data_IF_829227671263
#
_entry.id   IF_829227671263
#
_cell.length_a   1.000
_cell.length_b   1.000
_cell.length_c   1.000
_cell.angle_alpha   90.00
_cell.angle_beta   90.00
_cell.angle_gamma   90.00
#
_symmetry.space_group_name_H-M   'P 1'
#
loop_
_entity.id
_entity.type
_entity.pdbx_description
1 polymer ?
#
# COMPACT_ATOMS: atom_id res chain seq x y z
N UNK A 1 18.17 -31.39 26.58
CA UNK A 1 18.49 -30.24 26.80
C UNK A 1 18.79 -29.39 26.23
N UNK A 2 18.52 -27.92 26.56
CA UNK A 2 18.29 -26.28 25.81
C UNK A 2 19.27 -25.90 27.09
N UNK A 3 20.06 -24.95 26.62
CA UNK A 3 20.64 -23.70 26.62
C UNK A 3 19.17 -22.33 27.03
N UNK A 4 19.03 -22.05 28.82
CA UNK A 4 18.31 -20.70 29.18
C UNK A 4 19.41 -19.65 29.18
N UNK A 5 19.30 -18.67 28.52
CA UNK A 5 19.96 -17.37 28.34
C UNK A 5 19.77 -17.03 30.03
N UNK A 6 18.76 -17.01 30.69
CA UNK A 6 17.76 -16.12 31.49
C UNK A 6 18.36 -16.83 33.21
N UNK A 7 18.69 -18.12 33.03
CA UNK A 7 19.15 -18.67 33.98
C UNK A 7 20.84 -19.29 34.15
N UNK A 8 21.36 -18.28 32.26
CA UNK A 8 22.38 -19.15 32.71
C UNK A 8 22.68 -20.78 32.62
N UNK A 9 21.99 -21.32 32.46
CA UNK A 9 22.13 -23.28 32.32
C UNK A 9 21.44 -23.68 31.42
N UNK A 10 21.76 -25.16 30.84
CA UNK A 10 20.96 -25.95 30.61
C UNK A 10 20.04 -26.28 31.40
N UNK A 11 18.33 -26.36 30.66
CA UNK A 11 17.33 -26.83 31.36
C UNK A 11 17.02 -28.33 30.73
N UNK A 12 16.10 -28.86 31.37
CA UNK A 12 15.55 -30.31 30.58
C UNK A 12 14.43 -29.59 29.51
N UNK A 13 14.13 -30.43 28.02
CA UNK A 13 13.30 -29.76 27.10
C UNK A 13 12.37 -31.35 27.22
N UNK A 14 13.13 -32.35 27.55
CA UNK A 14 12.06 -33.49 27.09
C UNK A 14 12.67 -35.05 27.40
N UNK A 15 12.21 -36.01 27.62
CA UNK A 15 12.72 -37.46 27.53
C UNK A 15 12.33 -37.53 26.24
N UNK A 16 12.99 -39.02 25.63
CA UNK A 16 12.64 -39.53 24.57
C UNK A 16 13.14 -41.26 24.68
N UNK A 17 12.59 -42.18 23.95
CA UNK A 17 12.40 -43.57 24.14
C UNK A 17 14.12 -43.97 23.49
N UNK A 18 14.38 -44.60 24.25
CA UNK A 18 15.59 -45.39 23.45
C UNK A 18 15.96 -45.89 22.12
N UNK A 19 14.71 -46.14 21.50
CA UNK A 19 14.92 -46.73 19.98
C UNK A 19 14.49 -44.65 19.56
N UNK A 20 14.15 -44.16 20.15
CA UNK A 20 14.26 -42.56 19.50
C UNK A 20 15.56 -41.91 18.81
N UNK A 21 15.67 -42.12 17.52
CA UNK A 21 17.18 -41.45 17.61
C UNK A 21 17.15 -40.17 17.44
N UNK A 22 16.13 -39.37 17.24
CA UNK A 22 15.62 -38.12 16.78
C UNK A 22 14.74 -37.29 17.44
N UNK A 23 14.76 -36.00 17.63
CA UNK A 23 13.82 -34.92 18.57
C UNK A 23 13.27 -33.59 17.45
N UNK A 24 12.69 -33.57 16.90
CA UNK A 24 12.26 -32.14 16.32
C UNK A 24 11.35 -31.42 17.24
N UNK A 25 12.38 -30.30 18.15
CA UNK A 25 12.93 -28.85 18.34
C UNK A 25 11.41 -28.06 18.18
N UNK A 26 10.30 -27.30 18.01
CA UNK A 26 9.51 -26.63 17.21
C UNK A 26 9.50 -25.18 18.14
N UNK A 27 8.80 -24.06 17.31
CA UNK A 27 8.33 -22.93 17.77
C UNK A 27 9.55 -22.26 17.88
N UNK A 28 10.62 -22.13 17.68
CA UNK A 28 11.63 -21.40 17.93
C UNK A 28 11.63 -20.06 17.50
N UNK A 29 11.96 -19.07 17.83
CA UNK A 29 12.11 -17.70 18.00
C UNK A 29 13.41 -17.21 16.86
N UNK A 30 12.55 -16.63 15.52
CA UNK A 30 14.10 -16.29 14.77
C UNK A 30 14.57 -14.95 15.35
N UNK A 31 16.07 -15.27 14.99
CA UNK A 31 16.67 -14.06 14.85
C UNK A 31 17.29 -14.87 16.64
N UNK A 32 17.41 -15.86 16.64
CA UNK A 32 17.91 -16.45 18.28
C UNK A 32 18.83 -18.21 18.33
N UNK A 33 20.17 -17.56 18.88
CA UNK A 33 20.75 -18.76 18.92
C UNK A 33 20.52 -19.66 20.27
N UNK A 34 20.88 -21.27 19.46
CA UNK A 34 19.76 -22.51 20.50
C UNK A 34 20.97 -23.36 20.49
N UNK A 35 21.44 -23.45 21.76
CA UNK A 35 22.77 -24.36 22.51
C UNK A 35 21.26 -26.38 23.13
N UNK A 36 22.15 -26.92 22.31
CA UNK A 36 21.14 -28.40 22.95
C UNK A 36 22.31 -28.89 23.14
N UNK A 37 22.44 -30.13 24.56
CA UNK A 37 22.83 -31.07 25.09
C UNK A 37 22.20 -32.06 24.88
N UNK A 38 22.45 -33.28 24.53
CA UNK A 38 21.68 -34.90 24.69
C UNK A 38 22.30 -35.63 26.20
N UNK A 39 21.87 -36.43 26.53
CA UNK A 39 22.33 -37.49 28.02
C UNK A 39 21.62 -38.74 27.81
N UNK A 40 21.89 -39.94 28.05
CA UNK A 40 21.35 -40.86 28.30
C UNK A 40 20.39 -40.94 29.72
N UNK A 41 19.71 -41.69 29.93
CA UNK A 41 19.10 -41.47 31.35
C UNK A 41 18.77 -43.13 31.77
N UNK A 42 18.43 -43.60 32.96
CA UNK A 42 18.10 -44.84 32.76
C UNK A 42 17.23 -44.99 33.99
N UNK A 43 15.81 -45.35 34.42
CA UNK A 43 14.91 -45.14 35.31
C UNK A 43 15.13 -46.61 35.90
N UNK A 44 15.08 -46.55 37.43
CA UNK A 44 15.26 -47.76 38.07
C UNK A 44 14.41 -46.86 39.52
N UNK A 45 13.19 -47.96 39.93
CA UNK A 45 12.16 -47.61 40.76
C UNK A 45 11.77 -46.01 41.03
N UNK A 46 11.18 -45.78 39.80
CA UNK A 46 10.79 -44.76 39.67
C UNK A 46 11.26 -43.17 39.68
N UNK A 47 13.10 -43.69 39.87
CA UNK A 47 14.17 -42.90 39.52
C UNK A 47 15.16 -42.43 38.31
N UNK A 48 15.50 -41.16 38.09
CA UNK A 48 15.93 -41.38 37.00
C UNK A 48 17.35 -41.43 37.54
N UNK A 49 17.91 -41.99 37.07
CA UNK A 49 20.02 -41.97 36.88
C UNK A 49 20.34 -41.32 35.28
N UNK A 50 21.48 -40.31 35.37
CA UNK A 50 21.75 -39.77 34.31
C UNK A 50 23.17 -40.07 34.20
N UNK A 51 23.08 -40.09 32.89
CA UNK A 51 25.13 -40.37 32.31
C UNK A 51 25.34 -38.98 31.99
N UNK A 52 26.80 -38.79 31.35
CA UNK A 52 27.57 -37.45 30.75
C UNK A 52 26.49 -36.81 30.23
N UNK A 53 26.64 -35.45 29.90
CA UNK A 53 26.05 -34.62 28.76
C UNK A 53 27.11 -35.08 27.84
N UNK A 54 26.79 -35.16 26.78
CA UNK A 54 27.05 -35.15 25.18
C UNK A 54 27.85 -33.59 24.79
N UNK A 55 28.16 -33.83 23.47
CA UNK A 55 28.59 -32.41 23.10
C UNK A 55 27.31 -31.24 22.93
N UNK A 56 27.77 -30.23 22.40
CA UNK A 56 26.78 -29.00 22.66
C UNK A 56 26.59 -28.68 21.03
N UNK A 57 25.33 -28.76 20.39
CA UNK A 57 25.04 -28.65 19.13
C UNK A 57 24.92 -27.42 19.10
N UNK A 58 25.09 -26.19 18.38
CA UNK A 58 24.59 -25.13 18.34
C UNK A 58 24.16 -25.09 16.71
N UNK A 59 23.04 -24.34 17.30
CA UNK A 59 21.82 -24.07 16.01
C UNK A 59 21.37 -22.35 15.73
N UNK A 60 21.60 -21.22 14.68
CA UNK A 60 20.83 -20.55 14.89
C UNK A 60 19.76 -20.28 13.66
N UNK A 61 18.66 -19.69 13.72
CA UNK A 61 17.26 -19.66 13.89
C UNK A 61 17.38 -18.27 12.92
N UNK A 62 17.73 -18.00 11.50
CA UNK A 62 17.91 -17.51 10.71
C UNK A 62 16.84 -15.39 10.97
N UNK A 63 16.88 -14.37 10.80
CA UNK A 63 15.65 -13.83 10.78
C UNK A 63 14.60 -14.11 9.64
N UNK A 64 13.03 -13.47 9.94
CA UNK A 64 12.20 -13.90 9.21
C UNK A 64 12.21 -13.13 7.76
N UNK A 65 11.62 -13.87 7.07
CA UNK A 65 11.28 -12.89 5.82
C UNK A 65 10.73 -11.49 5.53
N UNK A 66 11.37 -10.60 5.38
CA UNK A 66 11.17 -9.44 5.01
C UNK A 66 9.71 -9.53 4.32
N UNK A 67 9.07 -8.58 4.70
CA UNK A 67 7.78 -7.88 3.54
C UNK A 67 7.61 -6.45 3.23
N UNK A 68 8.13 -6.13 2.03
CA UNK A 68 8.40 -5.14 1.27
C UNK A 68 7.24 -4.66 0.81
N UNK A 69 7.00 -2.90 1.04
CA UNK A 69 5.31 -2.80 1.17
C UNK A 69 5.18 -1.76 0.13
N UNK A 70 6.57 -0.89 -0.14
CA UNK A 70 6.34 0.11 -1.27
C UNK A 70 7.76 0.36 -1.75
N UNK A 71 7.61 0.46 -3.01
CA UNK A 71 9.04 1.05 -3.95
C UNK A 71 8.68 1.40 -5.11
N UNK A 72 8.87 3.45 -5.20
CA UNK A 72 8.53 4.15 -5.68
C UNK A 72 9.55 4.95 -6.22
N UNK A 73 9.53 5.68 -7.66
CA UNK A 73 10.63 6.27 -7.92
C UNK A 73 10.11 7.63 -7.95
N UNK A 74 10.70 8.46 -7.68
CA UNK A 74 10.08 10.23 -7.74
C UNK A 74 11.56 10.88 -8.46
N UNK A 75 11.73 11.63 -9.99
CA UNK A 75 12.61 11.78 -10.08
C UNK A 75 14.25 10.99 -10.23
N UNK A 76 14.80 10.99 -9.11
CA UNK A 76 16.27 10.23 -9.30
C UNK A 76 16.14 9.71 -7.85
N UNK A 77 14.85 9.65 -7.17
CA UNK A 77 15.29 9.24 -5.89
C UNK A 77 14.43 7.90 -5.68
N UNK A 78 15.01 6.78 -5.45
CA UNK A 78 13.83 5.37 -4.99
C UNK A 78 13.36 5.22 -3.67
N UNK A 79 12.19 5.60 -3.11
CA UNK A 79 11.74 5.55 -1.74
C UNK A 79 11.72 3.68 -1.82
N UNK A 80 12.33 3.25 -0.91
CA UNK A 80 12.13 1.75 -0.27
C UNK A 80 11.30 1.67 1.04
N UNK A 81 10.25 0.64 1.38
CA UNK A 81 9.35 0.82 2.52
C UNK A 81 9.17 -0.69 2.54
N UNK A 82 8.91 -0.89 3.84
CA UNK A 82 9.34 -2.58 4.62
C UNK A 82 8.43 -2.99 6.11
N UNK A 83 7.94 -3.68 6.63
CA UNK A 83 7.51 -4.40 7.57
C UNK A 83 8.38 -4.51 8.23
N UNK A 84 8.96 -3.60 9.98
CA UNK A 84 9.88 -4.39 10.56
C UNK A 84 10.07 -5.74 11.06
N UNK A 85 10.95 -6.53 11.01
CA UNK A 85 11.06 -7.67 11.69
C UNK A 85 12.51 -7.67 12.44
N UNK A 86 12.24 -8.48 13.72
CA UNK A 86 13.52 -8.82 14.28
C UNK A 86 14.80 -9.06 13.69
N UNK A 87 16.06 -8.40 14.10
CA UNK A 87 17.14 -8.13 13.28
C UNK A 87 18.03 -7.40 13.94
N UNK A 88 19.23 -7.42 13.30
CA UNK A 88 20.39 -6.48 13.76
C UNK A 88 20.36 -5.34 12.42
N UNK A 89 19.50 -5.77 11.37
CA UNK A 89 19.55 -4.85 10.51
C UNK A 89 19.04 -5.17 8.67
N UNK A 90 19.37 -4.58 8.23
CA UNK A 90 18.40 -4.58 6.91
C UNK A 90 19.68 -4.77 5.26
N UNK A 91 19.44 -5.42 4.72
CA UNK A 91 19.96 -5.00 3.37
C UNK A 91 18.54 -4.80 2.28
N UNK A 92 19.38 -3.40 1.57
CA UNK A 92 18.50 -3.42 0.18
C UNK A 92 19.23 -4.29 -0.79
N UNK A 93 18.82 -5.02 -1.95
CA UNK A 93 19.43 -5.03 -3.65
C UNK A 93 18.49 -4.38 -4.24
N UNK A 94 18.83 -3.60 -5.23
CA UNK A 94 18.23 -3.17 -6.60
C UNK A 94 18.78 -3.20 -7.44
N UNK A 95 18.04 -3.33 -8.77
CA UNK A 95 18.68 -3.44 -10.44
C UNK A 95 17.73 -2.63 -11.44
N UNK A 96 18.21 -3.06 -12.21
CA UNK A 96 17.25 -2.40 -13.48
C UNK A 96 16.75 -3.53 -14.19
N UNK A 97 17.65 -4.89 -14.14
CA UNK A 97 17.19 -6.16 -14.48
C UNK A 97 16.01 -6.86 -13.85
N UNK A 98 15.23 -6.84 -14.81
CA UNK A 98 13.56 -7.67 -14.29
C UNK A 98 13.76 -8.87 -13.90
N UNK A 99 14.87 -9.92 -14.59
CA UNK A 99 15.11 -10.85 -14.06
C UNK A 99 16.10 -11.02 -12.27
N UNK A 100 16.67 -10.07 -12.34
CA UNK A 100 17.54 -9.39 -10.54
C UNK A 100 18.69 -10.16 -10.95
N UNK A 101 19.19 -10.61 -12.19
CA UNK A 101 20.87 -11.41 -12.28
C UNK A 101 21.79 -10.50 -12.24
N UNK A 102 21.59 -9.44 -13.18
CA UNK A 102 22.80 -8.01 -13.45
C UNK A 102 22.76 -6.99 -12.82
N UNK A 103 23.75 -6.34 -12.68
CA UNK A 103 23.61 -4.74 -12.22
C UNK A 103 23.18 -4.61 -10.89
N UNK A 104 23.33 -5.67 -9.67
CA UNK A 104 22.98 -5.56 -8.65
C UNK A 104 23.55 -4.61 -7.78
N UNK A 105 23.16 -3.90 -7.16
CA UNK A 105 23.44 -2.92 -6.10
C UNK A 105 22.83 -3.23 -5.01
N UNK A 106 23.79 -2.84 -3.32
CA UNK A 106 23.64 -3.12 -2.12
C UNK A 106 23.18 -2.09 -1.31
N UNK A 107 22.72 -1.81 -0.51
CA UNK A 107 22.42 -0.58 0.71
C UNK A 107 22.04 -1.40 2.02
N UNK A 108 23.16 -1.56 3.02
CA UNK A 108 23.26 -1.79 4.32
C UNK A 108 22.90 -0.31 4.94
N UNK A 109 21.77 -1.67 5.88
CA UNK A 109 20.97 -0.68 7.05
C UNK A 109 21.63 -0.99 7.99
N UNK A 110 22.11 -0.71 8.96
CA UNK A 110 22.68 -1.01 10.36
C UNK A 110 21.51 -0.87 11.34
N UNK A 111 21.12 -0.06 11.21
CA UNK A 111 19.83 0.81 12.43
C UNK A 111 18.53 -0.21 12.18
N UNK A 112 18.14 -1.35 12.95
CA UNK A 112 16.58 -2.16 13.30
C UNK A 112 15.41 -1.56 13.30
N UNK A 113 15.56 -0.49 13.61
CA UNK A 113 14.12 0.35 13.82
C UNK A 113 14.24 1.35 12.37
N UNK A 114 15.04 1.33 11.15
CA UNK A 114 14.55 1.82 9.77
C UNK A 114 13.61 0.99 8.90
N UNK A 115 12.96 1.30 9.00
CA UNK A 115 11.52 0.04 8.11
C UNK A 115 11.33 0.95 6.78
N UNK A 116 12.28 2.37 6.16
CA UNK A 116 12.03 2.80 4.89
C UNK A 116 13.43 3.76 4.87
N UNK A 117 14.00 3.56 3.42
CA UNK A 117 15.30 4.13 2.51
C UNK A 117 14.52 5.11 1.49
N UNK A 118 15.44 6.20 1.29
CA UNK A 118 15.64 6.91 0.01
C UNK A 118 16.43 6.45 -0.24
N UNK A 119 16.92 6.21 -1.60
CA UNK A 119 18.35 5.77 -2.25
C UNK A 119 18.24 6.70 -3.84
N UNK A 120 19.05 7.86 -3.72
CA UNK A 120 19.35 9.03 -4.05
C UNK A 120 20.31 8.72 -5.57
N UNK A 121 20.31 9.94 -6.23
CA UNK A 121 21.12 9.69 -7.50
C UNK A 121 20.63 8.47 -9.15
N UNK A 122 19.65 7.98 -9.05
CA UNK A 122 19.37 7.15 -9.94
C UNK A 122 18.97 7.68 -11.17
N UNK A 123 18.94 7.05 -12.34
CA UNK A 123 19.15 7.56 -13.66
C UNK A 123 17.20 7.56 -13.94
N UNK A 124 16.91 8.47 -14.32
CA UNK A 124 15.46 9.05 -14.60
C UNK A 124 14.79 7.41 -15.78
N UNK A 125 13.47 7.64 -15.31
CA UNK A 125 12.87 6.79 -16.12
C UNK A 125 13.15 5.14 -17.00
N UNK A 126 13.82 5.05 -15.73
CA UNK A 126 14.50 3.49 -15.51
C UNK A 126 13.07 2.91 -14.22
N UNK A 127 13.09 1.71 -15.00
CA UNK A 127 11.87 0.52 -14.05
C UNK A 127 13.49 -0.05 -12.93
N UNK A 128 12.95 0.16 -11.82
CA UNK A 128 13.99 -0.58 -10.66
C UNK A 128 13.39 -1.51 -9.91
N UNK A 129 14.21 -2.47 -9.74
CA UNK A 129 13.34 -4.02 -9.33
C UNK A 129 14.19 -3.94 -8.08
N UNK A 130 13.28 -4.21 -6.58
CA UNK A 130 14.19 -4.06 -5.44
C UNK A 130 13.89 -5.13 -4.89
N UNK A 131 14.63 -6.24 -3.84
CA UNK A 131 14.39 -7.23 -2.98
C UNK A 131 15.00 -6.33 -1.42
N UNK A 132 14.66 -7.05 -0.46
CA UNK A 132 15.16 -6.51 1.01
C UNK A 132 15.34 -7.51 1.82
N UNK A 133 16.46 -8.14 2.67
CA UNK A 133 16.06 -8.77 3.20
C UNK A 133 17.07 -8.25 5.10
N UNK A 134 16.37 -8.91 5.75
CA UNK A 134 17.22 -8.88 7.08
C UNK A 134 18.59 -9.56 7.70
N UNK A 135 19.39 -9.05 8.34
CA UNK A 135 20.57 -9.74 8.84
C UNK A 135 20.39 -9.87 10.47
N UNK A 136 21.13 -10.54 10.95
CA UNK A 136 21.43 -10.40 12.53
C UNK A 136 23.06 -10.99 12.51
N UNK A 137 23.35 -10.34 13.39
CA UNK A 137 24.64 -10.27 13.70
C UNK A 137 24.66 -11.14 15.08
N UNK A 138 25.91 -12.30 15.13
CA UNK A 138 25.52 -12.74 16.26
C UNK A 138 27.22 -13.91 16.85
N UNK A 139 28.01 -13.55 17.66
CA UNK A 139 29.61 -13.91 17.70
C UNK A 139 30.22 -13.60 16.71
N UNK A 140 30.24 -12.67 16.20
CA UNK A 140 30.99 -12.09 14.91
C UNK A 140 30.73 -12.66 13.50
N UNK A 141 29.55 -13.11 13.15
CA UNK A 141 28.97 -13.98 12.37
C UNK A 141 27.39 -13.15 12.11
N UNK A 142 27.59 -12.87 10.51
CA UNK A 142 26.17 -12.44 10.15
C UNK A 142 25.46 -13.82 9.19
N UNK A 143 24.11 -13.81 10.10
CA UNK A 143 23.20 -14.51 9.54
C UNK A 143 22.20 -14.08 8.44
N UNK A 144 21.58 -14.13 7.60
CA UNK A 144 20.80 -13.55 6.39
C UNK A 144 19.94 -14.09 6.49
N UNK A 145 18.49 -13.43 6.77
CA UNK A 145 17.05 -14.04 6.35
C UNK A 145 17.14 -14.03 4.86
N UNK A 146 15.31 -14.67 4.56
CA UNK A 146 15.24 -14.60 3.47
C UNK A 146 15.47 -13.33 2.26
N UNK A 147 15.33 -13.36 1.21
CA UNK A 147 14.77 -12.54 0.24
C UNK A 147 13.54 -11.56 0.30
N UNK A 148 12.73 -11.01 0.51
CA UNK A 148 11.67 -10.53 0.35
C UNK A 148 11.01 -10.69 -1.08
N UNK A 149 9.80 -11.12 -1.25
CA UNK A 149 9.26 -10.68 -3.09
C UNK A 149 9.99 -9.47 -3.28
N UNK A 150 10.10 -9.91 -4.93
CA UNK A 150 10.91 -8.40 -4.91
C UNK A 150 9.55 -7.52 -5.74
N UNK A 151 9.64 -6.45 -5.83
CA UNK A 151 8.69 -5.29 -5.85
C UNK A 151 9.34 -4.42 -6.82
N UNK A 152 8.91 -3.91 -7.82
CA UNK A 152 9.19 -2.71 -8.76
C UNK A 152 8.92 -0.88 -8.69
N UNK A 153 9.66 -0.35 -9.51
CA UNK A 153 8.90 0.99 -9.38
C UNK A 153 7.81 1.49 -9.56
N UNK A 154 7.37 -0.18 -11.13
CA UNK A 154 6.80 0.65 -12.04
C UNK A 154 5.31 -0.18 -11.30
N UNK A 155 4.57 1.26 -11.91
CA UNK A 155 2.74 0.87 -11.53
C UNK A 155 2.44 0.24 -13.12
N UNK A 156 1.85 -0.55 -13.12
CA UNK A 156 1.12 -1.01 -14.47
C UNK A 156 0.36 -2.01 -13.95
N UNK A 157 0.20 -2.43 -13.03
CA UNK A 157 -1.25 -3.20 -13.23
C UNK A 157 -2.31 -2.65 -12.20
N UNK A 158 -3.57 -2.43 -13.14
CA UNK A 158 -5.09 -2.04 -12.93
C UNK A 158 -5.34 -2.56 -12.00
N UNK A 159 -5.35 -1.54 -10.20
CA UNK A 159 -6.26 -1.80 -9.60
C UNK A 159 -7.99 -1.50 -9.57
N UNK A 160 -8.17 -0.22 -10.16
CA UNK A 160 -9.34 -0.20 -10.21
C UNK A 160 -9.74 0.83 -11.65
N UNK A 161 -10.17 1.04 -12.32
CA UNK A 161 -11.09 1.81 -13.50
C UNK A 161 -12.16 2.82 -13.34
N UNK A 162 -12.63 3.89 -13.66
CA UNK A 162 -13.72 4.35 -13.64
C UNK A 162 -13.65 5.43 -14.79
N UNK A 163 -14.54 5.88 -15.92
CA UNK A 163 -14.93 7.16 -16.41
C UNK A 163 -16.35 7.33 -16.42
N UNK A 164 -15.93 8.74 -17.17
CA UNK A 164 -17.25 9.58 -17.73
C UNK A 164 -17.28 10.32 -18.54
N UNK A 165 -18.11 10.72 -19.16
CA UNK A 165 -18.52 11.13 -20.49
C UNK A 165 -18.87 12.74 -20.38
N UNK A 166 -18.31 14.11 -21.55
CA UNK A 166 -18.58 15.16 -20.96
C UNK A 166 -18.43 15.85 -22.32
N UNK A 167 -19.52 17.10 -22.78
CA UNK A 167 -19.51 17.90 -23.83
C UNK A 167 -18.02 18.24 -24.53
N UNK A 168 -17.49 17.88 -25.53
CA UNK A 168 -16.21 18.17 -25.96
C UNK A 168 -16.15 19.40 -26.80
N UNK A 169 -16.09 20.56 -25.46
CA UNK A 169 -15.33 22.19 -25.65
C UNK A 169 -14.24 22.08 -25.87
N UNK A 170 -13.95 23.28 -26.06
CA UNK A 170 -12.38 23.91 -26.58
C UNK A 170 -11.79 24.10 -24.35
N UNK A 171 -12.47 25.21 -23.84
CA UNK A 171 -12.57 25.65 -22.80
C UNK A 171 -12.77 24.29 -21.81
N UNK A 172 -13.53 23.93 -21.37
CA UNK A 172 -13.91 22.81 -20.53
C UNK A 172 -13.23 21.69 -20.24
N UNK A 173 -13.00 21.13 -22.11
CA UNK A 173 -11.59 20.46 -21.95
C UNK A 173 -10.33 21.13 -21.67
N UNK A 174 -9.93 21.96 -21.33
CA UNK A 174 -8.97 23.11 -20.84
C UNK A 174 -8.74 22.50 -19.73
N UNK A 175 -9.67 22.74 -18.90
CA UNK A 175 -10.06 23.03 -17.51
C UNK A 175 -9.59 21.10 -17.10
N UNK A 176 -10.13 20.96 -17.79
CA UNK A 176 -10.55 18.90 -17.40
C UNK A 176 -9.11 18.69 -18.08
N UNK A 177 -8.16 18.70 -18.47
CA UNK A 177 -6.98 18.61 -19.01
C UNK A 177 -5.85 19.08 -17.59
N UNK A 178 -5.90 20.17 -17.72
CA UNK A 178 -5.15 21.12 -16.56
C UNK A 178 -5.29 20.43 -14.88
N UNK A 179 -6.61 20.06 -14.67
CA UNK A 179 -6.57 19.43 -13.22
C UNK A 179 -6.37 18.08 -13.40
N UNK A 180 -6.38 17.49 -14.61
CA UNK A 180 -5.98 15.99 -14.76
C UNK A 180 -4.77 15.85 -14.43
N UNK A 181 -4.04 16.66 -15.12
CA UNK A 181 -2.51 17.09 -15.71
C UNK A 181 -1.80 16.92 -13.89
N UNK A 182 -2.45 17.55 -12.77
CA UNK A 182 -1.93 18.14 -11.75
C UNK A 182 -2.01 16.28 -10.66
N UNK A 183 -3.53 15.60 -10.95
CA UNK A 183 -3.84 14.66 -10.48
C UNK A 183 -2.88 13.52 -11.02
N UNK A 184 -2.61 13.50 -11.71
CA UNK A 184 -2.14 12.63 -13.52
C UNK A 184 -0.41 11.99 -12.52
N UNK A 185 -0.22 10.40 -12.01
CA UNK A 185 1.21 10.26 -11.86
C UNK A 185 1.34 10.48 -10.15
N UNK A 186 0.17 11.03 -9.69
CA UNK A 186 -0.14 11.05 -7.84
C UNK A 186 -0.08 9.84 -7.37
N UNK A 187 0.66 9.23 -6.07
CA UNK A 187 1.08 7.82 -5.28
C UNK A 187 0.80 8.47 -4.04
N UNK A 188 -0.29 7.12 -3.78
CA UNK A 188 -0.92 7.31 -2.46
C UNK A 188 -0.13 6.40 -1.44
N UNK A 189 0.55 6.42 -0.71
CA UNK A 189 1.40 5.03 0.03
C UNK A 189 0.22 4.70 1.12
N UNK A 190 -0.14 3.13 1.62
CA UNK A 190 -0.70 3.03 2.76
C UNK A 190 -0.74 4.00 4.23
N UNK A 191 -2.07 3.91 4.21
CA UNK A 191 -2.47 5.20 5.24
C UNK A 191 -2.12 6.63 4.97
N UNK A 192 -1.98 7.15 3.76
CA UNK A 192 -1.50 8.65 3.05
C UNK A 192 -3.37 8.47 2.47
N UNK A 193 -3.44 10.17 2.66
CA UNK A 193 -4.60 10.22 2.75
C UNK A 193 -4.83 11.34 0.92
N UNK A 194 -5.08 11.03 0.29
CA UNK A 194 -5.33 11.88 -1.42
C UNK A 194 -6.48 13.22 -0.86
N UNK A 195 -5.73 14.40 -1.22
CA UNK A 195 -7.08 15.53 -0.86
C UNK A 195 -6.68 16.24 -2.40
N UNK A 196 -8.27 16.15 -2.91
CA UNK A 196 -7.84 16.84 -4.19
C UNK A 196 -7.84 18.10 -4.29
N UNK A 197 -8.26 19.23 -3.36
CA UNK A 197 -7.78 19.98 -3.56
C UNK A 197 -6.42 20.58 -3.16
N UNK A 198 -5.82 20.21 -1.93
CA UNK A 198 -3.80 19.97 -2.16
C UNK A 198 -3.52 19.70 -3.22
N UNK A 199 -3.81 18.90 -4.15
CA UNK A 199 -3.15 18.01 -5.55
C UNK A 199 -3.55 19.11 -6.72
N UNK A 200 -4.87 19.29 -7.13
CA UNK A 200 -4.85 20.08 -8.26
C UNK A 200 -4.73 22.16 -7.65
N UNK A 201 -4.57 22.11 -6.17
CA UNK A 201 -4.43 23.50 -5.94
C UNK A 201 -5.59 24.80 -6.79
N UNK A 202 -5.10 25.89 -6.27
CA UNK A 202 -6.23 27.06 -7.06
C UNK A 202 -6.42 27.32 -8.30
N UNK A 203 -7.65 27.42 -9.17
CA UNK A 203 -8.17 27.22 -10.13
C UNK A 203 -8.22 28.83 -11.06
N UNK A 204 -7.21 29.44 -11.31
CA UNK A 204 -7.03 30.83 -11.63
C UNK A 204 -6.75 30.80 -13.10
N UNK A 205 -7.16 31.89 -13.68
CA UNK A 205 -6.86 32.09 -14.90
C UNK A 205 -5.80 32.37 -15.26
N UNK A 206 -4.77 32.88 -14.65
CA UNK A 206 -3.49 32.65 -14.82
C UNK A 206 -2.47 31.23 -14.64
N UNK A 207 -3.43 30.35 -14.31
CA UNK A 207 -3.12 28.69 -14.43
C UNK A 207 -3.74 28.22 -15.34
N UNK A 208 -4.40 29.05 -16.36
CA UNK A 208 -5.07 28.56 -17.91
C UNK A 208 -6.49 28.01 -17.82
N UNK A 209 -6.94 28.14 -16.67
CA UNK A 209 -8.11 27.73 -16.67
C UNK A 209 -9.06 29.13 -17.33
N UNK A 210 -9.92 28.51 -17.89
CA UNK A 210 -11.17 29.33 -18.75
C UNK A 210 -12.27 28.86 -17.51
N UNK A 211 -13.35 30.03 -18.51
CA UNK A 211 -14.66 30.09 -18.17
C UNK A 211 -15.16 28.95 -18.91
N UNK A 212 -16.13 28.04 -18.02
CA UNK A 212 -16.80 27.03 -18.62
C UNK A 212 -18.51 26.88 -17.71
N UNK A 213 -19.48 26.21 -18.57
CA UNK A 213 -20.90 26.19 -17.36
C UNK A 213 -20.33 25.74 -16.15
N UNK A 214 -20.68 26.04 -14.96
CA UNK A 214 -20.78 26.05 -13.35
C UNK A 214 -22.16 25.76 -13.22
N UNK A 215 -22.39 25.65 -11.76
CA UNK A 215 -23.73 25.34 -11.04
C UNK A 215 -23.67 26.27 -10.34
N UNK A 216 -24.91 27.25 -10.41
CA UNK A 216 -24.63 28.65 -9.54
C UNK A 216 -26.06 28.09 -8.22
N UNK A 217 -26.99 27.64 -8.52
CA UNK A 217 -28.08 27.49 -7.76
C UNK A 217 -28.68 26.06 -8.39
N UNK A 218 -30.07 25.82 -7.59
CA UNK A 218 -31.23 25.05 -8.36
C UNK A 218 -31.55 25.43 -9.58
N UNK A 219 -31.33 24.30 -10.70
CA UNK A 219 -31.73 24.78 -12.30
C UNK A 219 -30.54 25.73 -12.83
N UNK A 220 -30.10 26.16 -12.44
CA UNK A 220 -29.02 26.96 -12.60
C UNK A 220 -27.65 27.38 -13.20
N UNK A 221 -26.90 27.31 -14.72
CA UNK A 221 -26.26 27.51 -14.88
C UNK A 221 -25.61 28.52 -15.54
N UNK A 222 -23.88 29.08 -15.17
CA UNK A 222 -23.43 30.00 -15.67
C UNK A 222 -22.25 30.02 -16.10
N UNK A 223 -21.58 30.85 -16.77
CA UNK A 223 -20.28 30.96 -17.53
C UNK A 223 -19.22 31.04 -16.06
N UNK A 224 -18.76 30.58 -15.19
CA UNK A 224 -17.80 30.22 -14.60
C UNK A 224 -16.29 29.88 -14.62
N UNK A 225 -15.28 30.34 -13.93
CA UNK A 225 -13.97 29.93 -14.01
C UNK A 225 -13.74 28.66 -13.35
N UNK A 226 -12.91 27.50 -14.33
CA UNK A 226 -12.47 26.16 -14.23
C UNK A 226 -14.54 25.38 -13.89
N UNK A 227 -14.50 25.67 -14.89
CA UNK A 227 -15.60 24.91 -15.10
C UNK A 227 -16.02 23.48 -15.27
N UNK A 228 -16.24 22.58 -15.04
CA UNK A 228 -15.66 21.34 -14.97
C UNK A 228 -15.38 20.41 -14.00
N UNK A 229 -14.54 20.73 -13.41
CA UNK A 229 -13.40 20.45 -12.57
C UNK A 229 -14.24 19.13 -11.08
N UNK A 230 -15.27 19.66 -10.81
CA UNK A 230 -16.26 18.74 -10.46
C UNK A 230 -16.51 17.06 -11.05
N UNK A 231 -16.45 17.62 -12.03
CA UNK A 231 -16.24 16.17 -13.20
C UNK A 231 -15.04 15.19 -12.88
N UNK A 232 -14.19 16.00 -12.94
CA UNK A 232 -12.99 14.88 -12.86
C UNK A 232 -12.99 14.85 -10.94
N UNK A 233 -13.46 15.30 -9.96
CA UNK A 233 -13.53 14.92 -8.82
C UNK A 233 -14.42 13.90 -8.77
N UNK A 234 -15.71 13.83 -9.23
CA UNK A 234 -16.21 12.46 -9.14
C UNK A 234 -15.92 11.63 -9.90
N UNK A 235 -15.61 11.52 -10.87
CA UNK A 235 -14.56 10.55 -12.06
C UNK A 235 -13.40 9.83 -10.53
N UNK A 236 -12.69 10.56 -10.10
CA UNK A 236 -11.65 10.13 -9.13
C UNK A 236 -12.44 9.27 -7.88
N UNK A 237 -13.92 10.06 -7.25
CA UNK A 237 -14.35 9.34 -6.23
C UNK A 237 -14.93 8.17 -6.94
N UNK A 238 -15.48 7.82 -7.76
CA UNK A 238 -16.23 6.84 -8.19
C UNK A 238 -15.32 5.75 -8.49
N UNK A 239 -14.19 6.04 -9.38
CA UNK A 239 -12.72 5.12 -8.68
C UNK A 239 -12.39 4.71 -7.58
N UNK A 240 -12.19 5.76 -6.95
CA UNK A 240 -12.04 5.26 -5.55
C UNK A 240 -13.26 4.43 -4.42
N UNK A 241 -14.49 4.71 -4.74
CA UNK A 241 -15.54 3.58 -4.25
C UNK A 241 -15.54 2.56 -4.96
N UNK A 242 -15.06 2.27 -5.74
CA UNK A 242 -15.15 0.61 -6.78
C UNK A 242 -13.53 0.08 -6.00
N UNK A 243 -12.72 0.98 -5.66
CA UNK A 243 -11.43 0.61 -5.30
C UNK A 243 -11.50 -0.04 -3.75
N UNK A 244 -12.46 0.02 -3.54
CA UNK A 244 -12.49 -0.20 -1.61
C UNK A 244 -12.02 1.12 -0.80
N UNK A 245 -11.21 1.80 -1.05
CA UNK A 245 -10.66 2.62 -0.55
C UNK A 245 -11.39 3.52 0.65
N UNK A 246 -10.82 3.98 1.92
CA UNK A 246 -11.97 5.12 2.99
C UNK A 246 -11.85 6.08 2.25
N UNK A 247 -13.16 6.54 1.70
CA UNK A 247 -13.99 7.82 1.40
C UNK A 247 -13.53 8.70 3.07
N UNK A 248 -13.02 9.80 2.90
CA UNK A 248 -13.05 10.54 3.86
C UNK A 248 -13.69 11.38 3.69
N UNK A 249 -14.27 12.35 2.86
CA UNK A 249 -14.98 13.49 2.84
C UNK A 249 -15.01 13.42 1.21
N UNK A 250 -16.56 14.07 1.05
CA UNK A 250 -17.45 14.39 -0.53
C UNK A 250 -18.96 15.07 0.51
N UNK A 251 -18.82 15.87 -1.12
CA UNK A 251 -19.58 16.73 -0.99
C UNK A 251 -20.79 16.29 -2.28
N UNK A 252 -22.43 16.58 -2.08
CA UNK A 252 -23.05 16.47 -3.61
C UNK A 252 -22.89 17.99 -3.58
N UNK A 253 -23.41 17.54 -5.25
CA UNK A 253 -23.82 19.49 -5.94
C UNK A 253 -25.34 18.98 -5.27
N UNK A 254 -25.53 20.92 -5.74
CA UNK A 254 -27.16 21.37 -4.92
C UNK A 254 -28.09 20.94 -6.31
N UNK A 255 -28.08 19.97 -7.79
CA UNK A 255 -28.66 19.94 -8.26
C UNK A 255 -27.74 18.46 -9.29
N UNK A 256 -29.01 17.69 -9.70
CA UNK A 256 -28.42 16.67 -10.57
C UNK A 256 -27.76 16.67 -11.71
N UNK A 257 -26.04 16.17 -11.28
CA UNK A 257 -25.35 15.88 -12.90
C UNK A 257 -25.38 14.76 -14.05
N UNK A 258 -25.46 15.22 -15.21
CA UNK A 258 -25.41 14.08 -16.09
C UNK A 258 -24.60 12.77 -16.14
N UNK A 259 -23.22 13.13 -15.48
CA UNK A 259 -21.97 12.65 -16.02
C UNK A 259 -21.43 11.24 -15.39
N UNK A 260 -22.12 11.19 -14.05
CA UNK A 260 -22.03 10.03 -13.13
C UNK A 260 -23.69 9.38 -12.68
N UNK A 261 -24.09 8.21 -12.33
CA UNK A 261 -25.07 8.14 -11.60
C UNK A 261 -25.51 8.65 -10.84
N UNK A 262 -27.23 9.05 -10.29
CA UNK A 262 -27.41 10.41 -9.09
C UNK A 262 -26.63 9.53 -7.66
N UNK A 263 -26.34 10.27 -6.94
CA UNK A 263 -25.94 10.01 -5.65
C UNK A 263 -24.49 9.89 -5.95
N UNK A 264 -23.89 9.49 -7.03
CA UNK A 264 -22.28 9.34 -7.04
C UNK A 264 -21.25 10.15 -7.57
N UNK A 265 -22.00 11.49 -7.63
CA UNK A 265 -21.09 12.48 -7.67
C UNK A 265 -20.04 13.05 -6.78
N UNK A 266 -19.35 13.82 -6.51
CA UNK A 266 -18.42 14.79 -5.56
C UNK A 266 -18.02 16.19 -6.42
N UNK A 267 -18.67 17.41 -5.56
CA UNK A 267 -18.75 18.96 -5.41
C UNK A 267 -17.20 18.90 -5.29
N UNK A 268 -16.38 20.39 -5.52
CA UNK A 268 -15.72 20.77 -5.02
C UNK A 268 -16.38 22.29 -5.26
N UNK A 269 -15.97 22.85 -4.36
CA UNK A 269 -15.86 24.62 -4.40
C UNK A 269 -15.01 25.15 -3.27
N UNK A 270 -14.30 26.00 -4.29
CA UNK A 270 -13.02 26.82 -3.13
C UNK A 270 -12.35 25.59 -2.33
N UNK A 271 -12.29 26.80 -0.59
CA UNK A 271 -11.36 25.74 -0.22
C UNK A 271 -12.48 24.84 0.71
N UNK A 272 -14.09 25.13 1.04
CA UNK A 272 -15.22 25.15 1.53
C UNK A 272 -15.39 23.15 1.28
N UNK A 273 -15.66 23.07 0.17
CA UNK A 273 -16.01 21.85 -0.33
C UNK A 273 -14.65 21.19 -1.09
N UNK A 274 -14.48 19.84 -0.68
CA UNK A 274 -13.43 18.99 -1.23
C UNK A 274 -13.45 17.59 -0.91
N UNK A 275 -12.70 16.83 -2.13
CA UNK A 275 -12.86 15.19 -2.19
C UNK A 275 -11.63 14.86 -1.23
N UNK A 276 -11.65 13.99 -0.49
CA UNK A 276 -10.51 13.33 0.14
C UNK A 276 -10.67 11.78 0.38
N UNK A 277 -9.74 11.58 -0.20
CA UNK A 277 -9.88 9.54 0.58
C UNK A 277 -8.91 8.92 1.09
N UNK A 278 -8.33 7.92 1.83
CA UNK A 278 -7.20 7.24 2.40
C UNK A 278 -7.15 6.28 2.07
N UNK A 279 -5.45 5.73 1.37
CA UNK A 279 -5.68 4.44 1.13
C UNK A 279 -5.06 3.29 2.34
N UNK A 280 -6.60 2.84 2.95
CA UNK A 280 -6.75 2.24 3.63
C UNK A 280 -6.12 0.49 3.03
N UNK A 281 -5.79 0.62 1.84
CA UNK A 281 -5.00 -0.57 1.47
C UNK A 281 -3.48 -0.93 1.83
N UNK A 282 -2.74 -2.30 2.05
CA UNK A 282 -1.64 -2.39 2.27
C UNK A 282 -0.55 -2.15 0.43
N UNK A 283 -1.15 -1.27 -0.23
CA UNK A 283 -0.36 -1.33 -1.33
C UNK A 283 -0.28 0.26 -1.70
N UNK A 284 1.10 0.76 -2.37
CA UNK A 284 1.14 1.85 -3.06
C UNK A 284 -0.33 2.12 -3.77
N UNK A 285 -0.61 3.44 -4.09
CA UNK A 285 -1.97 3.47 -5.21
C UNK A 285 -1.35 4.46 -5.93
N UNK A 286 -1.07 4.56 -7.35
CA UNK A 286 -0.41 5.70 -8.51
C UNK A 286 -1.71 5.75 -9.13
N UNK A 287 -1.73 7.22 -9.09
CA UNK A 287 -3.48 7.54 -10.38
C UNK A 287 -3.10 7.67 -11.42
N UNK A 288 -3.52 8.00 -12.52
CA UNK A 288 -3.38 7.74 -13.62
C UNK A 288 -5.21 8.65 -14.26
N UNK A 289 -4.56 10.10 -14.43
CA UNK A 289 -5.71 10.61 -15.48
C UNK A 289 -5.76 10.73 -16.59
N UNK A 290 -7.08 10.50 -17.67
CA UNK A 290 -6.61 10.85 -19.27
C UNK A 290 -7.88 11.46 -19.57
N UNK A 291 -7.71 12.30 -20.55
CA UNK A 291 -8.97 13.47 -20.94
C UNK A 291 -8.53 13.33 -22.32
N UNK A 292 -9.45 12.31 -23.16
CA UNK A 292 -9.18 12.41 -24.50
C UNK A 292 -10.66 12.09 -25.18
N UNK A 293 -11.47 12.54 -26.38
CA UNK A 293 -12.19 12.66 -27.23
C UNK A 293 -13.54 12.46 -26.09
N UNK A 294 -13.82 13.18 -25.77
CA UNK A 294 -14.98 13.70 -24.51
C UNK A 294 -14.74 12.55 -23.41
N UNK A 295 -14.04 12.24 -23.65
CA UNK A 295 -13.95 11.09 -22.07
C UNK A 295 -12.80 11.19 -21.02
N UNK A 296 -13.27 11.43 -20.09
CA UNK A 296 -12.13 11.35 -18.60
C UNK A 296 -11.87 9.83 -17.66
N UNK A 297 -11.02 9.33 -18.04
CA UNK A 297 -11.00 8.03 -17.23
C UNK A 297 -10.14 8.29 -16.24
N UNK A 298 -10.15 7.79 -15.15
CA UNK A 298 -9.00 7.80 -14.17
C UNK A 298 -8.99 6.62 -13.80
N UNK A 299 -7.73 5.49 -13.61
CA UNK A 299 -6.98 4.49 -13.12
C UNK A 299 -6.64 4.63 -11.71
N UNK A 300 -7.02 3.54 -11.15
CA UNK A 300 -5.51 3.07 -10.47
C UNK A 300 -4.92 2.25 -10.51
N UNK A 301 -3.06 2.02 -10.14
CA UNK A 301 -2.33 1.48 -10.30
C UNK A 301 -1.43 0.70 -9.45
N UNK A 302 -0.94 -0.35 -9.54
CA UNK A 302 -0.37 -0.76 -8.15
C UNK A 302 0.77 -1.15 -8.65
N UNK A 303 1.99 -1.18 -8.27
CA UNK A 303 3.45 -2.01 -9.07
C UNK A 303 3.53 -3.35 -8.32
N UNK A 304 2.18 -4.10 -7.83
CA UNK A 304 2.07 -5.56 -7.66
C UNK A 304 0.95 -5.91 -8.18
N UNK A 305 0.51 -7.49 -8.75
CA UNK A 305 -0.77 -8.04 -8.67
C UNK A 305 -1.44 -7.88 -7.94
N UNK A 306 -2.70 -6.76 -7.82
CA UNK A 306 -3.35 -6.99 -6.74
C UNK A 306 -5.08 -6.41 -7.24
N UNK A 307 -5.68 -6.70 -6.35
CA UNK A 307 -7.10 -6.47 -7.04
C UNK A 307 -7.98 -6.25 -5.89
N UNK A 308 -8.69 -4.96 -5.84
CA UNK A 308 -9.66 -4.29 -4.55
C UNK A 308 -10.80 -5.51 -3.96
N UNK A 309 -11.37 -5.67 -3.26
CA UNK A 309 -12.07 -6.30 -2.59
C UNK A 309 -13.65 -6.18 -3.54
N UNK A 310 -14.32 -7.04 -3.92
CA UNK A 310 -15.59 -6.76 -4.71
C UNK A 310 -16.09 -6.08 -4.29
N UNK A 311 -17.22 -4.83 -4.36
CA UNK A 311 -17.88 -4.07 -3.58
C UNK A 311 -19.34 -4.07 -4.71
N UNK A 312 -20.25 -3.80 -3.88
CA UNK A 312 -21.62 -4.07 -4.79
C UNK A 312 -21.59 -2.34 -4.01
N UNK A 313 -22.39 -1.31 -5.08
CA UNK A 313 -23.17 0.07 -5.09
C UNK A 313 -24.41 -0.12 -5.30
N UNK A 314 -25.06 0.09 -4.16
CA UNK A 314 -26.73 0.45 -3.86
C UNK A 314 -26.91 1.81 -4.15
N UNK A 315 -28.16 2.57 -5.09
CA UNK A 315 -28.38 3.41 -4.75
C UNK A 315 -30.20 3.61 -4.82
N UNK A 316 -30.48 3.69 -3.68
CA UNK A 316 -32.29 3.80 -3.53
C UNK A 316 -32.50 5.49 -3.18
N UNK A 317 -33.73 5.68 -3.64
CA UNK A 317 -34.22 6.61 -4.04
C UNK A 317 -35.17 7.35 -3.20
N UNK A 318 -35.30 7.75 -3.00
CA UNK A 318 -36.89 8.30 -1.61
C UNK A 318 -37.27 10.14 -2.11
N UNK A 319 -38.16 9.83 -3.06
CA UNK A 319 -38.61 11.50 -3.13
C UNK A 319 -36.61 12.39 -4.27
N UNK A 320 -36.89 13.40 -3.36
CA UNK A 320 -35.15 14.06 -3.83
C UNK A 320 -34.24 13.68 -3.00
N UNK A 321 -34.39 12.75 -2.51
CA UNK A 321 -33.41 12.08 -1.34
C UNK A 321 -32.63 10.46 -2.29
N UNK A 322 -31.08 10.53 -2.18
CA UNK A 322 -30.47 9.74 -2.42
C UNK A 322 -29.51 8.68 -2.06
N UNK A 323 -29.38 7.81 -1.37
CA UNK A 323 -28.78 7.13 -0.47
C UNK A 323 -28.00 6.09 -1.44
N UNK A 324 -26.58 6.42 -1.29
CA UNK A 324 -25.52 5.69 -2.16
C UNK A 324 -25.38 4.73 -1.08
N UNK A 325 -24.95 3.76 -1.16
CA UNK A 325 -24.56 2.15 -0.34
C UNK A 325 -23.39 1.61 -0.35
N UNK A 326 -22.16 1.59 -0.08
CA UNK A 326 -21.29 0.47 -0.62
C UNK A 326 -20.75 -0.61 0.37
N UNK A 327 -20.91 -2.09 -0.59
CA UNK A 327 -21.16 -2.71 0.65
C UNK A 327 -20.18 -4.02 0.15
N UNK A 328 -19.41 -4.39 1.15
CA UNK A 328 -18.44 -6.28 0.54
C UNK A 328 -19.30 -6.99 1.82
N UNK A 329 -19.08 -8.09 0.84
CA UNK A 329 -20.05 -9.30 0.89
C UNK A 329 -20.66 -8.88 2.26
N UNK A 330 -21.73 -8.21 1.89
CA UNK A 330 -22.95 -8.46 2.16
C UNK A 330 -22.90 -6.98 3.46
N UNK A 331 -21.85 -6.41 3.94
CA UNK A 331 -21.70 -5.91 4.90
C UNK A 331 -21.34 -4.11 3.93
N UNK A 332 -22.17 -3.17 4.84
CA UNK A 332 -22.01 -1.70 4.57
C UNK A 332 -20.59 -1.19 4.75
N UNK A 333 -19.99 -0.67 3.81
CA UNK A 333 -18.61 0.13 4.97
C UNK A 333 -18.48 1.47 4.05
N UNK A 334 -19.59 1.80 3.20
CA UNK A 334 -19.84 3.53 3.02
C UNK A 334 -21.10 3.67 2.81
N UNK A 335 -21.52 5.19 3.02
CA UNK A 335 -23.05 5.45 2.73
C UNK A 335 -22.84 6.81 2.52
N UNK A 336 -23.36 7.59 2.15
CA UNK A 336 -23.87 9.02 1.64
C UNK A 336 -24.94 9.36 1.21
N UNK A 337 -25.49 10.51 1.60
CA UNK A 337 -26.66 11.10 0.93
C UNK A 337 -26.49 11.61 -0.16
N UNK A 338 -27.46 12.14 -0.45
CA UNK A 338 -27.70 13.26 -1.95
C UNK A 338 -29.05 13.67 -1.47
N UNK A 339 -29.12 15.20 -1.87
CA UNK A 339 -30.72 15.53 -2.43
C UNK A 339 -30.32 16.48 -3.27
N UNK A 340 -31.18 16.18 -4.13
CA UNK A 340 -31.51 17.08 -6.03
C UNK A 340 -32.79 17.50 -6.10
#
# INVERSE_FOLDING_TARGET
MKFDSAKNAYVHLTHVSNSQTSYKVSSLKNSTAYYYQVRAYKTVNDKNYYGELGNTVFTFIKPSKVKLTSVTLSKTTLKVEWKKVNCSGYEITYTTDSKFKKGLKKVKIKNPKTVKKAIKKLKKNKKYYVKVRAYTDYNGVRYYGDRSTMLSSYYSNVYATYYSYYVNNKDRTTNLKIASKKINGTIIQPGETFDFNKVVGSRTAAKGYKKAHVFTGENSTTMGLAGGICQVASTVFNTALISNVKIVERHQHSQRVSYVPLGRDAAISGNVQNFRWKNNTKYAIKIKMTVKGGKITCTFYTCQKAKPKKVKLKVTQKGKNFTLKRSVKGKTNYSCKSKY
#
